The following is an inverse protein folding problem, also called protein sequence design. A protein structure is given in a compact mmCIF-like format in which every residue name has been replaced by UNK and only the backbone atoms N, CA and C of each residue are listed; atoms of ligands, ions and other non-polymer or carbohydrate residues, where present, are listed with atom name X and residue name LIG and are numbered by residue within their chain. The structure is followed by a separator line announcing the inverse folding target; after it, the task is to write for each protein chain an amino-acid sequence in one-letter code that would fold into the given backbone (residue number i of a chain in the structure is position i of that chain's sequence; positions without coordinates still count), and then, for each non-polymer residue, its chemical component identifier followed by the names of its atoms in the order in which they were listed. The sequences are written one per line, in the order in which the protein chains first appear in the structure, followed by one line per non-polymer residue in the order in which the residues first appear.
data_IF_292065982253
#
_entry.id   IF_292065982253
#
_cell.length_a   1.000
_cell.length_b   1.000
_cell.length_c   1.000
_cell.angle_alpha   90.00
_cell.angle_beta   90.00
_cell.angle_gamma   90.00
#
_symmetry.space_group_name_H-M   'P 1'
#
loop_
_entity.id
_entity.type
_entity.pdbx_description
1 polymer ?
#
# COMPACT_ATOMS: atom_id res chain seq x y z
N UNK A 1 23.08 17.48 6.12
CA UNK A 1 21.59 18.37 6.66
C UNK A 1 20.17 18.18 5.95
N UNK A 2 19.57 17.46 7.03
CA UNK A 2 18.38 17.18 6.62
C UNK A 2 17.36 18.76 5.81
N UNK A 3 17.48 18.80 4.40
CA UNK A 3 16.43 20.22 4.17
C UNK A 3 14.88 19.36 4.54
N UNK A 4 13.89 20.55 4.93
CA UNK A 4 13.01 20.20 5.40
C UNK A 4 11.83 19.46 4.91
N UNK A 5 12.12 19.46 3.07
CA UNK A 5 11.52 18.47 2.22
C UNK A 5 11.80 17.02 2.40
N UNK A 6 13.22 16.89 2.59
CA UNK A 6 13.46 14.88 3.22
C UNK A 6 12.56 14.37 4.51
N UNK A 7 12.48 15.82 5.03
CA UNK A 7 11.68 15.55 6.48
C UNK A 7 10.33 15.46 6.09
N UNK A 8 9.43 16.04 5.25
CA UNK A 8 8.16 15.92 4.85
C UNK A 8 8.44 14.75 4.20
N UNK A 9 9.17 14.04 3.50
CA UNK A 9 8.79 13.21 2.56
C UNK A 9 9.17 11.75 3.56
N UNK A 10 9.79 11.50 4.51
CA UNK A 10 9.83 10.67 5.15
C UNK A 10 8.64 10.78 6.46
N UNK A 11 8.36 11.78 6.69
CA UNK A 11 6.60 11.59 7.71
C UNK A 11 5.18 11.20 6.69
N UNK A 12 5.41 11.74 5.54
CA UNK A 12 4.16 11.52 4.62
C UNK A 12 4.33 10.13 4.52
N UNK A 13 5.52 9.02 3.94
CA UNK A 13 6.15 7.56 3.68
C UNK A 13 5.84 6.97 5.00
N UNK A 14 6.51 7.41 5.96
CA UNK A 14 5.99 6.94 7.51
C UNK A 14 4.46 6.32 8.38
N UNK A 15 3.58 7.59 7.84
CA UNK A 15 2.21 7.96 7.68
C UNK A 15 1.65 6.80 7.09
N UNK A 16 2.17 6.79 5.58
CA UNK A 16 1.33 5.39 4.36
C UNK A 16 1.93 4.33 5.37
N UNK A 17 3.15 3.70 5.29
CA UNK A 17 3.36 2.44 6.06
C UNK A 17 2.59 2.36 7.27
N UNK A 18 2.79 2.89 8.32
CA UNK A 18 2.07 2.96 9.66
C UNK A 18 0.15 2.46 9.40
N UNK A 19 -0.11 3.48 8.63
CA UNK A 19 -1.27 3.20 8.13
C UNK A 19 -1.94 1.66 7.38
N UNK A 20 -0.88 1.27 6.59
CA UNK A 20 -0.95 0.02 6.03
C UNK A 20 -0.57 -1.02 6.99
N UNK A 21 0.13 -0.73 7.92
CA UNK A 21 1.06 -2.02 9.14
C UNK A 21 -0.48 -2.13 9.75
N UNK A 22 -1.24 -1.01 10.43
CA UNK A 22 -2.66 -0.97 10.91
C UNK A 22 -3.59 -1.99 10.14
N UNK A 23 -3.46 -1.36 8.73
CA UNK A 23 -4.77 -2.30 8.07
C UNK A 23 -4.03 -3.67 8.20
N UNK A 24 -2.95 -4.06 8.20
CA UNK A 24 -2.21 -5.37 7.97
C UNK A 24 -2.62 -6.63 9.46
N UNK A 25 -2.97 -5.69 10.26
CA UNK A 25 -3.42 -6.67 11.58
C UNK A 25 -5.05 -6.62 11.33
N UNK A 26 -5.84 -5.95 10.66
CA UNK A 26 -7.25 -6.64 10.47
C UNK A 26 -7.15 -7.54 9.30
N UNK A 27 -6.34 -7.61 8.22
CA UNK A 27 -6.03 -8.52 7.51
C UNK A 27 -5.70 -10.15 7.67
N UNK A 28 -4.93 -10.06 9.20
CA UNK A 28 -4.18 -10.69 9.43
C UNK A 28 -5.12 -12.73 9.42
N UNK A 29 -6.26 -12.57 9.93
CA UNK A 29 -7.21 -13.71 10.06
C UNK A 29 -7.22 -14.22 8.74
N UNK A 30 -6.76 -13.40 7.39
CA UNK A 30 -7.36 -13.80 6.04
C UNK A 30 -5.66 -13.98 5.04
N UNK A 31 -4.68 -13.95 5.81
CA UNK A 31 -3.19 -13.60 5.12
C UNK A 31 -2.98 -14.75 4.42
N UNK A 32 -3.62 -16.08 4.77
CA UNK A 32 -3.67 -17.37 4.00
C UNK A 32 -4.20 -17.33 2.36
N UNK A 33 -5.15 -16.47 2.36
CA UNK A 33 -5.99 -16.14 0.45
C UNK A 33 -5.12 -15.62 -0.21
N UNK A 34 -3.90 -14.86 0.26
CA UNK A 34 -2.56 -14.24 -0.90
C UNK A 34 -1.72 -15.28 -1.09
N UNK A 35 -1.89 -16.58 -0.93
CA UNK A 35 -1.13 -17.54 -1.89
C UNK A 35 -2.15 -18.45 -1.83
N UNK A 36 -3.09 -19.05 -1.15
CA UNK A 36 -4.01 -19.90 -1.81
C UNK A 36 -5.39 -19.57 -1.56
N UNK A 37 -6.20 -18.81 -2.82
CA UNK A 37 -7.98 -19.01 -1.86
C UNK A 37 -8.37 -20.15 -1.18
N UNK A 38 -8.27 -21.07 -1.47
CA UNK A 38 -9.05 -22.50 -0.90
C UNK A 38 -8.25 -23.14 0.37
N UNK A 39 -7.47 -21.89 1.40
CA UNK A 39 -6.60 -22.04 2.59
C UNK A 39 -8.00 -22.71 3.57
N UNK A 40 -7.42 -23.87 3.85
CA UNK A 40 -8.76 -24.77 5.06
C UNK A 40 -8.53 -23.86 6.64
N UNK A 41 -7.14 -22.63 6.66
CA UNK A 41 -6.96 -22.23 7.65
C UNK A 41 -7.84 -20.55 8.18
N UNK A 42 -8.45 -20.17 6.96
CA UNK A 42 -8.72 -19.22 6.88
C UNK A 42 -11.06 -20.04 6.72
N UNK A 43 -11.52 -19.86 7.76
CA UNK A 43 -12.93 -19.90 7.85
C UNK A 43 -13.47 -19.21 6.95
N UNK A 44 -14.76 -19.16 6.70
CA UNK A 44 -15.87 -18.90 5.58
C UNK A 44 -16.40 -17.70 6.48
N UNK A 45 -16.70 -17.94 7.86
CA UNK A 45 -17.11 -16.71 8.85
C UNK A 45 -15.96 -15.67 8.98
N UNK A 46 -14.74 -16.15 9.07
CA UNK A 46 -13.33 -15.05 9.01
C UNK A 46 -13.37 -14.14 7.51
N UNK A 47 -13.64 -15.18 6.12
CA UNK A 47 -13.58 -14.51 5.39
C UNK A 47 -14.52 -13.41 5.17
N UNK A 48 -15.62 -13.79 5.46
CA UNK A 48 -17.16 -13.03 5.21
C UNK A 48 -17.21 -11.70 5.61
N UNK A 49 -16.35 -11.95 6.92
CA UNK A 49 -16.25 -10.64 8.27
C UNK A 49 -14.97 -9.37 7.61
N UNK A 50 -13.56 -10.15 7.30
CA UNK A 50 -13.06 -9.08 6.81
C UNK A 50 -13.42 -8.57 5.22
N UNK A 51 -14.28 -9.31 4.72
CA UNK A 51 -14.75 -8.77 3.44
C UNK A 51 -15.57 -7.67 3.85
N UNK A 52 -16.35 -7.54 4.75
CA UNK A 52 -17.38 -6.67 4.92
C UNK A 52 -16.30 -6.02 5.54
N UNK A 53 -15.68 -5.58 6.41
CA UNK A 53 -14.82 -4.85 7.34
C UNK A 53 -14.49 -4.00 6.10
N UNK A 54 -13.37 -4.40 5.37
CA UNK A 54 -12.25 -3.84 3.99
C UNK A 54 -13.34 -3.07 3.01
N UNK A 55 -14.77 -4.03 2.78
CA UNK A 55 -15.56 -2.97 1.65
C UNK A 55 -16.02 -2.04 2.40
N UNK A 56 -16.40 -1.46 3.73
CA UNK A 56 -16.53 -0.61 4.39
C UNK A 56 -15.64 0.67 4.31
N UNK A 57 -13.96 0.41 4.98
CA UNK A 57 -12.70 0.69 4.43
C UNK A 57 -12.56 1.39 3.64
N UNK A 58 -12.91 0.83 2.05
CA UNK A 58 -12.41 0.81 0.57
C UNK A 58 -12.72 2.19 0.07
N UNK A 59 -13.82 2.95 0.76
CA UNK A 59 -14.47 4.35 -0.08
C UNK A 59 -13.64 4.89 1.05
N UNK A 60 -12.89 5.03 1.97
CA UNK A 60 -12.19 6.06 2.51
C UNK A 60 -10.55 5.98 2.46
N UNK A 61 -10.16 4.79 2.63
CA UNK A 61 -8.73 4.27 2.67
C UNK A 61 -8.06 4.69 1.19
N UNK A 62 -8.31 3.98 0.58
CA UNK A 62 -7.63 4.44 -0.82
C UNK A 62 -7.90 5.86 -1.73
N UNK A 63 -8.87 6.81 -1.40
CA UNK A 63 -8.62 8.16 -1.80
C UNK A 63 -7.59 8.91 -0.53
N UNK A 64 -7.89 8.19 0.69
CA UNK A 64 -6.87 8.83 1.77
C UNK A 64 -5.19 8.97 1.48
N UNK A 65 -5.39 7.68 1.47
CA UNK A 65 -3.86 6.95 1.29
C UNK A 65 -3.61 7.45 -0.40
N UNK A 66 -4.07 7.65 -1.52
CA UNK A 66 -3.65 8.49 -2.58
C UNK A 66 -3.25 9.99 -2.66
N UNK A 67 -4.23 10.68 -1.56
CA UNK A 67 -4.02 11.77 -1.66
C UNK A 67 -2.32 12.38 -0.59
N UNK A 68 -1.93 10.97 0.39
CA UNK A 68 -0.56 11.69 1.16
C UNK A 68 0.23 10.78 0.23
N UNK A 69 0.16 9.93 -0.84
CA UNK A 69 1.47 9.15 -1.85
C UNK A 69 1.41 9.84 -2.85
N UNK A 70 0.27 10.89 -3.29
CA UNK A 70 0.73 12.10 -4.12
C UNK A 70 1.39 12.83 -3.82
N UNK A 71 1.16 13.49 -2.81
CA UNK A 71 2.01 14.26 -2.30
C UNK A 71 3.37 13.79 -1.79
N UNK A 72 3.68 12.81 -1.16
CA UNK A 72 5.24 12.32 -1.06
C UNK A 72 5.45 12.39 -2.37
N UNK A 73 5.00 11.79 -3.52
CA UNK A 73 5.32 11.84 -4.75
C UNK A 73 6.03 12.80 -5.33
N UNK A 74 4.96 13.65 -5.08
CA UNK A 74 5.74 15.47 -5.83
C UNK A 74 6.91 15.96 -4.85
N UNK A 75 6.70 15.70 -3.88
CA UNK A 75 8.06 16.18 -2.93
C UNK A 75 9.55 15.19 -3.16
N UNK A 76 8.89 14.49 -3.62
CA UNK A 76 10.73 12.83 -4.00
C UNK A 76 11.00 13.68 -5.36
N UNK A 77 9.84 14.29 -6.01
CA UNK A 77 10.19 14.58 -7.28
C UNK A 77 11.28 16.20 -7.43
N UNK A 78 10.15 17.21 -6.32
CA UNK A 78 11.16 18.57 -5.62
C UNK A 78 12.77 17.89 -5.29
N UNK A 79 12.67 16.55 -4.22
CA UNK A 79 14.14 16.50 -4.07
C UNK A 79 14.97 15.86 -4.78
N UNK A 80 14.82 15.53 -5.99
CA UNK A 80 14.91 14.73 -6.64
C UNK A 80 16.20 16.01 -7.82
N UNK A 81 14.93 17.32 -8.02
CA UNK A 81 15.48 18.40 -8.76
C UNK A 81 16.41 19.05 -7.52
N UNK A 82 15.69 19.05 -6.34
CA UNK A 82 17.36 20.22 -5.76
C UNK A 82 17.95 19.25 -5.51
N UNK A 83 18.21 17.94 -5.89
CA UNK A 83 19.50 17.65 -5.56
C UNK A 83 20.46 17.33 -7.10
N UNK A 84 19.99 18.05 -7.75
CA UNK A 84 20.18 17.64 -9.62
C UNK A 84 20.51 16.73 -10.08
N UNK A 85 19.44 15.83 -10.02
CA UNK A 85 19.54 14.14 -9.94
C UNK A 85 20.52 13.84 -10.18
N UNK A 86 21.18 13.76 -8.82
CA UNK A 86 22.24 12.74 -7.76
C UNK A 86 21.42 11.57 -7.74
N UNK A 87 22.49 10.37 -7.88
CA UNK A 87 21.84 9.05 -7.88
C UNK A 87 21.15 8.43 -6.77
N UNK A 88 21.36 8.72 -5.20
CA UNK A 88 20.52 8.72 -4.70
C UNK A 88 19.57 9.17 -4.63
N UNK A 89 18.78 10.50 -4.78
CA UNK A 89 17.65 11.10 -4.63
C UNK A 89 16.74 10.13 -6.05
N UNK A 90 17.87 10.00 -7.00
CA UNK A 90 17.26 9.33 -8.53
C UNK A 90 16.52 7.61 -8.08
N UNK A 91 16.86 6.81 -7.30
CA UNK A 91 17.37 5.68 -6.61
C UNK A 91 16.08 5.73 -5.69
N UNK A 92 15.61 6.81 -4.88
CA UNK A 92 14.76 7.01 -4.39
C UNK A 92 13.26 7.30 -5.11
N UNK A 93 13.16 8.12 -6.08
CA UNK A 93 12.08 8.30 -7.16
C UNK A 93 12.33 7.02 -7.65
N UNK A 94 13.34 6.13 -8.45
CA UNK A 94 13.05 5.11 -9.12
C UNK A 94 12.14 4.13 -8.33
N UNK A 95 12.65 3.72 -7.74
CA UNK A 95 12.03 3.27 -6.53
C UNK A 95 10.29 3.75 -6.82
N UNK A 96 10.44 4.73 -6.19
CA UNK A 96 8.75 5.00 -6.03
C UNK A 96 7.82 5.25 -7.16
N UNK A 97 8.38 5.10 -8.04
CA UNK A 97 7.09 5.17 -9.53
C UNK A 97 7.19 3.80 -10.02
N UNK A 98 8.39 3.12 -9.53
CA UNK A 98 8.01 1.29 -10.43
C UNK A 98 7.53 0.73 -9.31
N UNK A 99 7.31 0.86 -7.91
CA UNK A 99 6.96 0.44 -6.77
C UNK A 99 5.74 0.60 -6.79
N UNK A 100 5.11 1.85 -6.89
CA UNK A 100 3.89 2.91 -6.73
C UNK A 100 2.89 2.25 -8.37
N UNK A 101 3.84 2.95 -9.39
CA UNK A 101 3.40 2.54 -10.84
C UNK A 101 2.52 1.13 -10.78
N UNK A 102 3.53 0.26 -10.32
CA UNK A 102 2.90 -1.26 -10.13
C UNK A 102 1.49 -1.02 -9.58
N UNK A 103 1.50 -0.96 -8.30
CA UNK A 103 0.54 -0.80 -7.32
C UNK A 103 -0.80 -0.24 -8.21
N UNK A 104 -0.33 1.28 -8.32
CA UNK A 104 -2.03 2.11 -8.95
C UNK A 104 -2.45 1.13 -10.44
N UNK A 105 -1.64 0.33 -11.03
CA UNK A 105 -2.01 -0.23 -11.94
C UNK A 105 -2.96 -1.48 -11.95
N UNK A 106 -2.91 -2.26 -10.85
CA UNK A 106 -3.81 -3.25 -9.90
C UNK A 106 -4.66 -2.53 -8.92
N UNK A 107 -4.50 -1.88 -8.25
CA UNK A 107 -5.27 -0.81 -7.43
C UNK A 107 -6.91 -1.08 -8.00
N UNK A 108 -7.38 -0.07 -9.01
CA UNK A 108 -8.80 -0.33 -8.99
C UNK A 108 -9.32 -1.35 -9.91
N UNK A 109 -8.83 -2.21 -10.44
CA UNK A 109 -9.42 -3.87 -10.49
C UNK A 109 -9.71 -4.67 -9.05
N UNK A 110 -8.87 -4.53 -8.67
CA UNK A 110 -8.82 -5.19 -7.09
C UNK A 110 -9.90 -4.71 -6.42
N UNK A 111 -10.04 -3.28 -6.06
CA UNK A 111 -10.76 -2.38 -5.37
C UNK A 111 -12.44 -2.67 -6.04
N UNK A 112 -12.69 -2.45 -7.48
CA UNK A 112 -13.45 -3.13 -8.14
C UNK A 112 -14.03 -4.39 -7.90
N UNK A 113 -13.45 -5.42 -7.75
CA UNK A 113 -13.93 -6.54 -7.44
C UNK A 113 -14.58 -6.77 -6.24
N UNK A 114 -13.76 -6.33 -5.18
CA UNK A 114 -14.26 -6.59 -3.70
C UNK A 114 -15.62 -5.87 -3.81
N UNK A 115 -15.81 -4.73 -4.24
CA UNK A 115 -17.32 -4.34 -4.49
C UNK A 115 -18.17 -4.41 -5.22
N UNK A 116 -18.05 -5.12 -6.03
CA UNK A 116 -19.38 -5.73 -6.91
C UNK A 116 -19.42 -7.20 -6.25
N UNK A 117 -18.82 -8.21 -5.30
CA UNK A 117 -19.01 -8.83 -4.94
C UNK A 117 -20.11 -9.04 -3.29
N UNK A 118 -21.06 -9.85 -2.88
CA UNK A 118 -21.38 -9.66 -1.73
C UNK A 118 -20.90 -10.13 -0.87
N UNK A 119 -20.91 -9.49 0.15
CA UNK A 119 -19.99 -10.22 1.63
C UNK A 119 -20.66 -11.56 1.99
N UNK A 120 -21.95 -11.82 1.85
CA UNK A 120 -22.77 -13.12 1.76
C UNK A 120 -23.10 -14.13 0.51
N UNK A 121 -22.32 -13.23 -1.08
CA UNK A 121 -22.01 -14.20 -2.25
C UNK A 121 -21.23 -15.52 -1.83
N UNK A 122 -21.19 -15.65 -3.16
CA UNK A 122 -20.03 -17.18 -3.23
C UNK A 122 -18.97 -17.14 -2.59
N UNK A 123 -18.83 -18.13 -1.65
CA UNK A 123 -16.98 -18.09 -0.80
C UNK A 123 -16.14 -17.94 -1.63
N UNK A 124 -15.91 -18.61 -3.08
CA UNK A 124 -14.70 -18.46 -3.58
C UNK A 124 -14.74 -17.43 -4.10
N UNK A 125 -15.84 -16.86 -4.92
CA UNK A 125 -15.16 -15.48 -5.22
C UNK A 125 -15.03 -14.26 -3.83
N UNK A 126 -15.74 -14.41 -2.63
CA UNK A 126 -15.29 -13.73 -1.51
C UNK A 126 -13.64 -13.63 -1.41
N UNK A 127 -13.29 -14.92 -1.23
CA UNK A 127 -12.10 -15.86 -0.93
C UNK A 127 -10.85 -14.71 -1.91
N UNK A 128 -11.27 -15.12 -2.99
CA UNK A 128 -10.19 -14.56 -4.80
C UNK A 128 -10.26 -13.06 -4.80
N UNK A 129 -11.63 -12.49 -4.49
CA UNK A 129 -11.17 -10.86 -4.00
C UNK A 129 -10.62 -10.47 -3.00
N UNK A 130 -10.68 -10.94 -1.71
CA UNK A 130 -10.01 -10.77 -0.51
C UNK A 130 -8.35 -10.78 -0.82
N UNK A 131 -8.26 -12.51 -1.05
CA UNK A 131 -6.64 -12.49 -1.51
C UNK A 131 -6.09 -11.14 -2.46
N UNK A 132 -6.55 -11.43 -3.33
CA UNK A 132 -5.97 -10.47 -4.23
C UNK A 132 -5.90 -8.90 -3.73
N UNK A 133 -6.99 -8.55 -2.87
CA UNK A 133 -6.74 -7.02 -2.30
C UNK A 133 -5.88 -6.95 -0.97
N UNK A 134 -6.19 -8.00 -0.28
CA UNK A 134 -4.81 -8.26 0.52
C UNK A 134 -3.19 -8.20 -0.10
N UNK A 135 -3.18 -8.99 -0.75
CA UNK A 135 -1.73 -8.85 -1.62
C UNK A 135 -1.53 -7.38 -2.47
N UNK A 136 -2.42 -6.70 -2.76
CA UNK A 136 -2.38 -5.49 -2.95
C UNK A 136 -1.91 -4.50 -2.01
N UNK A 137 -2.61 -4.78 -1.34
CA UNK A 137 -2.16 -3.81 -0.17
C UNK A 137 -1.09 -3.97 0.65
N UNK A 138 -0.66 -5.29 0.71
CA UNK A 138 0.98 -5.64 1.21
C UNK A 138 2.03 -4.89 0.34
N UNK A 139 2.01 -5.34 -1.23
CA UNK A 139 2.54 -4.97 -1.91
C UNK A 139 2.57 -3.17 -1.83
N UNK A 140 1.72 -2.43 -1.52
CA UNK A 140 1.92 -1.26 -1.01
C UNK A 140 2.40 -0.25 0.25
N UNK A 141 2.04 -1.45 1.29
CA UNK A 141 3.13 -1.63 2.44
C UNK A 141 4.77 -1.71 2.01
N UNK A 142 4.83 -2.58 1.19
CA UNK A 142 6.64 -2.60 0.81
C UNK A 142 6.83 -1.66 0.10
N UNK A 143 5.96 -0.92 -0.77
CA UNK A 143 6.44 -0.06 -1.44
C UNK A 143 6.86 1.26 -0.73
N UNK A 144 6.04 1.52 0.30
CA UNK A 144 5.96 2.60 0.72
C UNK A 144 6.82 2.95 2.07
N UNK A 145 7.40 1.55 2.78
CA UNK A 145 8.26 1.13 3.57
C UNK A 145 10.11 1.33 2.79
N UNK A 146 10.21 0.45 1.45
CA UNK A 146 10.74 0.63 1.14
C UNK A 146 11.15 2.96 0.82
N UNK A 147 10.28 3.45 0.58
CA UNK A 147 10.78 4.92 0.23
C UNK A 147 10.97 5.05 2.13
N UNK A 148 10.34 4.80 2.40
CA UNK A 148 10.87 4.93 3.80
C UNK A 148 12.53 4.98 4.41
N UNK A 149 12.96 3.81 3.96
CA UNK A 149 14.06 3.11 4.18
C UNK A 149 14.98 3.47 3.02
N UNK A 150 15.18 3.98 1.77
CA UNK A 150 15.80 4.89 1.22
C UNK A 150 16.33 6.24 1.44
N UNK A 151 15.12 6.89 1.96
CA UNK A 151 15.07 8.42 2.71
C UNK A 151 15.92 8.01 3.86
N UNK A 152 15.43 7.34 4.62
CA UNK A 152 16.33 7.57 5.92
C UNK A 152 18.03 7.03 5.22
N UNK A 153 17.99 6.40 4.08
CA UNK A 153 19.60 6.25 3.90
C UNK A 153 20.05 7.56 3.09
N UNK A 154 19.36 8.06 3.14
CA UNK A 154 20.23 9.39 2.12
C UNK A 154 20.14 10.88 2.79
N UNK A 155 19.45 10.67 4.06
CA UNK A 155 19.22 11.52 4.86
C UNK A 155 20.26 11.66 6.06
N UNK A 156 20.38 10.40 6.48
CA UNK A 156 21.28 9.93 7.68
C UNK A 156 22.84 9.38 7.29
N UNK A 157 22.49 9.08 6.34
CA UNK A 157 24.13 8.49 6.05
C UNK A 157 25.28 8.97 4.58
N UNK A 158 24.24 9.86 3.81
CA UNK A 158 24.97 10.63 2.76
C UNK A 158 24.45 11.85 3.20
#
# INVERSE_FOLDING_TARGET
MANLTSIVIAISFSFATGFFTTLSYVEKPVWGLVFDSDNPRVTDENARLIHAELKRIINIAPPTMATVVSSGTVLVLYQMWQQNFGESALTVAVWLFLSMGYVISQLRARIAAVKSISSDGDIDDVREGLGGLVTIHHMGLIATSGVVILQTVLVVLL
#
